data_IF_324852248018
#
_entry.id   IF_324852248018
#
_cell.length_a   1.000
_cell.length_b   1.000
_cell.length_c   1.000
_cell.angle_alpha   90.00
_cell.angle_beta   90.00
_cell.angle_gamma   90.00
#
_symmetry.space_group_name_H-M   'P 1'
#
loop_
_entity.id
_entity.type
_entity.pdbx_description
1 polymer ?
#
# COMPACT_ATOMS: atom_id res chain seq x y z
N UNK A 1 -32.67 4.77 -14.75
CA UNK A 1 -33.20 3.16 -14.18
C UNK A 1 -32.20 2.79 -14.62
N UNK A 2 -31.02 1.96 -14.93
CA UNK A 2 -30.44 1.17 -15.91
C UNK A 2 -31.08 -0.14 -16.32
N UNK A 3 -31.86 -1.29 -17.04
CA UNK A 3 -31.73 -2.14 -16.98
C UNK A 3 -30.91 -2.98 -17.71
N UNK A 4 -30.29 -4.25 -16.81
CA UNK A 4 -29.11 -4.83 -16.78
C UNK A 4 -29.67 -6.12 -18.07
N UNK A 5 -29.82 -5.56 -18.92
CA UNK A 5 -29.89 -6.93 -20.26
C UNK A 5 -28.73 -8.18 -20.32
N UNK A 6 -28.65 -9.09 -19.84
CA UNK A 6 -27.17 -9.80 -20.22
C UNK A 6 -27.12 -10.09 -21.51
N UNK A 7 -26.13 -9.88 -22.74
CA UNK A 7 -26.01 -10.08 -23.67
C UNK A 7 -24.95 -11.07 -23.78
N UNK A 8 -25.04 -12.18 -23.55
CA UNK A 8 -23.83 -13.69 -23.49
C UNK A 8 -22.88 -12.91 -24.67
N UNK A 9 -21.51 -11.97 -24.45
CA UNK A 9 -20.98 -11.82 -25.06
C UNK A 9 -19.84 -13.06 -25.50
N UNK A 10 -19.31 -13.30 -27.05
CA UNK A 10 -18.92 -14.76 -27.25
C UNK A 10 -17.13 -14.53 -26.42
N UNK A 11 -17.03 -16.01 -26.02
CA UNK A 11 -15.99 -15.73 -25.04
C UNK A 11 -14.66 -14.82 -26.26
N UNK A 12 -14.27 -13.64 -25.40
CA UNK A 12 -13.24 -12.68 -26.03
C UNK A 12 -11.37 -13.76 -25.48
N UNK A 13 -11.12 -13.62 -26.86
CA UNK A 13 -9.79 -14.18 -26.43
C UNK A 13 -8.87 -14.10 -25.97
N UNK A 14 -8.76 -14.84 -24.72
CA UNK A 14 -7.95 -13.83 -23.46
C UNK A 14 -5.94 -13.97 -24.27
N UNK A 15 -6.09 -12.40 -23.28
CA UNK A 15 -4.39 -11.69 -23.87
C UNK A 15 -3.58 -13.21 -23.21
N UNK A 16 -2.62 -13.16 -23.85
CA UNK A 16 -1.92 -13.77 -23.49
C UNK A 16 -0.99 -13.32 -22.25
N UNK A 17 -1.06 -13.76 -21.44
CA UNK A 17 -0.55 -13.24 -19.95
C UNK A 17 0.85 -13.36 -19.98
N UNK A 18 1.60 -12.25 -20.11
CA UNK A 18 2.62 -11.83 -20.40
C UNK A 18 2.95 -12.19 -18.57
N UNK A 19 3.64 -13.87 -18.77
CA UNK A 19 4.04 -13.51 -17.22
C UNK A 19 4.82 -12.69 -16.58
N UNK A 20 4.78 -12.04 -15.32
CA UNK A 20 5.35 -11.17 -15.06
C UNK A 20 6.75 -12.20 -14.39
N UNK A 21 8.08 -12.20 -15.24
CA UNK A 21 9.17 -12.67 -15.14
C UNK A 21 9.41 -11.99 -13.92
N UNK A 22 9.59 -12.45 -12.28
CA UNK A 22 10.30 -11.67 -11.66
C UNK A 22 11.89 -12.18 -11.98
N UNK A 23 12.80 -11.88 -12.39
CA UNK A 23 13.77 -12.01 -12.81
C UNK A 23 14.88 -11.98 -11.49
N UNK A 24 15.23 -12.84 -10.79
CA UNK A 24 16.21 -13.32 -9.82
C UNK A 24 17.13 -12.17 -10.07
N UNK A 25 17.23 -11.14 -9.02
CA UNK A 25 18.61 -10.00 -8.38
C UNK A 25 20.00 -10.13 -8.72
N UNK A 26 20.65 -9.85 -9.55
CA UNK A 26 21.99 -10.16 -9.65
C UNK A 26 22.55 -9.11 -8.09
N UNK A 27 23.23 -10.76 -7.26
CA UNK A 27 23.95 -10.20 -6.37
C UNK A 27 25.37 -9.36 -6.60
N UNK A 28 25.53 -7.97 -6.31
CA UNK A 28 26.66 -7.01 -5.86
C UNK A 28 27.65 -7.02 -6.85
N UNK A 29 27.61 -5.78 -7.16
CA UNK A 29 28.99 -5.34 -7.96
C UNK A 29 28.74 -3.72 -8.11
N UNK A 30 29.27 -3.05 -6.81
CA UNK A 30 30.04 -1.98 -7.08
C UNK A 30 29.32 -0.55 -7.82
N UNK A 31 29.32 0.00 -7.02
CA UNK A 31 30.13 1.29 -7.19
C UNK A 31 29.61 2.41 -5.65
N UNK A 32 31.44 2.75 -5.09
CA UNK A 32 31.46 3.58 -4.44
C UNK A 32 31.31 5.10 -4.71
N UNK A 33 31.09 6.03 -3.98
CA UNK A 33 30.79 7.34 -4.26
C UNK A 33 29.71 8.07 -3.28
N UNK A 34 30.12 8.57 -1.96
CA UNK A 34 29.61 9.67 -1.18
C UNK A 34 29.30 9.12 0.05
N UNK A 35 29.38 9.75 1.28
CA UNK A 35 29.57 9.41 2.32
C UNK A 35 27.63 9.69 2.80
N UNK A 36 27.00 8.70 2.61
CA UNK A 36 26.07 8.38 3.67
C UNK A 36 25.89 8.29 4.99
N UNK A 37 26.06 9.12 5.80
CA UNK A 37 25.52 8.89 7.42
C UNK A 37 24.64 7.45 7.12
N UNK A 38 25.72 6.85 7.50
CA UNK A 38 24.53 5.08 8.22
C UNK A 38 24.62 4.74 8.97
N UNK A 39 23.25 4.67 9.25
CA UNK A 39 22.36 4.47 10.68
C UNK A 39 23.50 3.54 10.84
N UNK A 40 23.58 3.04 12.52
CA UNK A 40 24.64 2.35 12.76
C UNK A 40 23.31 0.78 12.87
N UNK A 41 22.06 1.29 13.13
CA UNK A 41 20.51 0.15 13.30
C UNK A 41 20.57 -0.46 11.79
N UNK A 42 20.27 -1.63 11.43
CA UNK A 42 20.15 -2.26 10.34
C UNK A 42 18.85 -1.71 10.13
N UNK A 43 18.50 -0.84 8.77
CA UNK A 43 17.48 -0.53 8.27
C UNK A 43 16.89 -1.37 8.11
N UNK A 44 15.46 -1.70 9.06
CA UNK A 44 14.26 -2.09 8.80
C UNK A 44 13.64 -2.21 7.41
N UNK A 45 13.90 -2.81 6.58
CA UNK A 45 12.79 -3.27 5.23
C UNK A 45 11.49 -2.05 5.16
N UNK A 46 11.47 -1.14 3.98
CA UNK A 46 10.20 -0.71 3.60
C UNK A 46 9.22 -1.75 3.72
N UNK A 47 8.00 -1.03 3.99
CA UNK A 47 6.64 -1.72 3.56
C UNK A 47 5.42 -0.89 3.85
N UNK A 48 4.40 -1.43 2.97
CA UNK A 48 3.39 -0.95 2.83
C UNK A 48 2.20 -1.48 4.07
N UNK A 49 1.68 -0.63 4.75
CA UNK A 49 0.63 -0.56 6.02
C UNK A 49 -0.73 -0.29 5.51
N UNK A 50 -1.83 -1.11 4.93
CA UNK A 50 -3.23 -0.86 4.35
C UNK A 50 -3.75 -0.96 5.78
N UNK A 51 -4.69 0.11 6.02
CA UNK A 51 -5.47 0.46 7.55
C UNK A 51 -7.06 -0.10 6.77
N UNK A 52 -8.09 -0.75 6.94
CA UNK A 52 -8.94 -1.10 7.08
C UNK A 52 -10.02 -0.77 7.95
N UNK A 53 -11.17 -0.52 7.70
CA UNK A 53 -12.17 -0.11 8.56
C UNK A 53 -12.74 -1.62 9.04
N UNK A 54 -13.08 -2.28 9.85
CA UNK A 54 -13.90 -2.85 10.79
C UNK A 54 -15.54 -2.57 11.08
N UNK A 55 -15.49 -1.53 11.73
CA UNK A 55 -16.84 -0.69 11.70
C UNK A 55 -17.78 -0.45 10.71
N UNK A 56 -17.03 -0.33 9.62
CA UNK A 56 -18.17 -0.64 7.97
C UNK A 56 -18.69 -1.52 7.81
N UNK A 57 -18.87 -2.99 8.21
CA UNK A 57 -19.31 -4.07 8.01
C UNK A 57 -19.34 -4.22 6.63
N UNK A 58 -18.17 -4.31 5.79
CA UNK A 58 -17.69 -4.39 4.35
C UNK A 58 -17.75 -5.64 4.58
N UNK A 59 -17.82 -6.16 2.94
CA UNK A 59 -18.03 -7.50 2.51
C UNK A 59 -16.33 -7.80 2.08
N UNK A 60 -16.07 -9.16 2.43
CA UNK A 60 -14.79 -9.49 1.92
C UNK A 60 -14.43 -8.66 0.87
N UNK A 61 -15.17 -9.01 -0.25
CA UNK A 61 -14.72 -8.39 -2.03
C UNK A 61 -14.66 -6.97 -1.70
N UNK A 62 -15.77 -6.06 -1.26
CA UNK A 62 -15.04 -4.76 -1.07
C UNK A 62 -14.27 -4.55 0.17
N UNK A 63 -13.84 -4.89 1.13
CA UNK A 63 -12.80 -5.27 1.69
C UNK A 63 -10.98 -5.23 0.60
N UNK A 64 -11.57 -5.74 0.34
CA UNK A 64 -10.07 -6.61 -0.80
C UNK A 64 -10.28 -5.55 -1.96
N UNK A 65 -10.98 -4.80 -2.80
CA UNK A 65 -11.16 -3.99 -3.61
C UNK A 65 -10.62 -2.48 -3.29
N UNK A 66 -11.43 -2.31 -1.91
CA UNK A 66 -10.55 -0.92 -1.10
C UNK A 66 -9.15 -0.91 -0.80
N UNK A 67 -8.71 -2.09 -0.25
CA UNK A 67 -7.00 -2.01 -0.05
C UNK A 67 -6.15 -1.94 -1.21
N UNK A 68 -6.99 -3.08 -2.38
CA UNK A 68 -5.98 -3.00 -3.58
C UNK A 68 -6.24 -1.09 -4.24
N UNK A 69 -7.22 -0.76 -4.34
CA UNK A 69 -7.09 0.70 -4.38
C UNK A 69 -6.20 1.71 -3.74
N UNK A 70 -6.28 1.25 -2.27
CA UNK A 70 -5.49 2.01 -1.41
C UNK A 70 -3.68 1.90 -1.93
N UNK A 71 -3.59 0.36 -2.03
CA UNK A 71 -2.16 0.37 -2.10
C UNK A 71 -1.68 0.45 -3.48
N UNK A 72 -2.58 0.81 -4.62
CA UNK A 72 -2.20 1.41 -6.28
C UNK A 72 -1.91 2.88 -5.97
N UNK A 73 -2.85 3.41 -5.37
CA UNK A 73 -2.87 4.47 -5.46
C UNK A 73 -2.12 5.40 -4.10
N UNK A 74 -0.96 4.78 -3.50
CA UNK A 74 0.00 4.74 -2.80
C UNK A 74 1.17 4.62 -3.28
N UNK A 75 1.10 3.72 -4.38
CA UNK A 75 2.43 3.15 -4.77
C UNK A 75 2.75 4.15 -6.27
N UNK A 76 1.71 4.88 -6.65
CA UNK A 76 1.91 5.95 -7.47
C UNK A 76 2.28 7.37 -6.88
N UNK A 77 1.89 7.83 -5.70
CA UNK A 77 2.30 8.74 -4.53
C UNK A 77 3.93 8.27 -4.49
N UNK A 78 4.14 7.12 -4.05
CA UNK A 78 5.63 6.80 -3.44
C UNK A 78 6.47 7.00 -4.37
N UNK A 79 6.12 6.16 -5.91
CA UNK A 79 7.08 6.99 -6.92
C UNK A 79 7.22 8.02 -7.76
N UNK A 80 6.62 8.90 -7.48
CA UNK A 80 6.31 10.53 -7.71
C UNK A 80 7.33 10.75 -6.74
N UNK A 81 7.50 10.58 -5.52
CA UNK A 81 8.41 10.83 -4.15
C UNK A 81 9.58 9.93 -3.83
N UNK A 82 9.59 9.32 -5.30
CA UNK A 82 11.31 8.30 -5.41
C UNK A 82 11.22 7.44 -4.16
N UNK A 83 10.19 7.05 -3.75
CA UNK A 83 10.28 5.97 -2.63
C UNK A 83 9.82 4.84 -2.71
N UNK A 84 9.24 4.10 -4.22
CA UNK A 84 8.86 2.96 -4.72
C UNK A 84 10.05 1.85 -5.34
N UNK A 85 11.44 2.93 -5.21
CA UNK A 85 12.46 1.79 -5.63
C UNK A 85 13.02 1.07 -4.59
N UNK A 86 12.96 1.46 -3.60
CA UNK A 86 13.62 1.03 -2.56
C UNK A 86 12.69 0.07 -2.09
N UNK A 87 11.10 0.25 -1.78
CA UNK A 87 10.09 -0.86 -1.54
C UNK A 87 10.02 -2.28 -2.88
N UNK A 88 10.52 -1.35 -4.03
CA UNK A 88 10.42 -2.74 -4.75
C UNK A 88 11.57 -3.63 -4.84
N UNK A 89 12.64 -2.98 -4.32
CA UNK A 89 13.62 -4.01 -4.12
C UNK A 89 13.69 -4.23 -2.39
N UNK A 90 12.93 -4.39 -2.02
CA UNK A 90 12.52 -4.99 -0.13
C UNK A 90 11.27 -6.03 -0.53
N UNK A 91 11.14 -6.20 -1.82
CA UNK A 91 10.01 -7.81 -1.82
C UNK A 91 8.74 -7.03 -1.86
N UNK A 92 8.25 -5.88 -1.50
CA UNK A 92 6.73 -4.89 -2.12
C UNK A 92 6.13 -5.38 -1.03
N UNK A 93 6.71 -5.92 0.70
CA UNK A 93 5.62 -6.65 1.61
C UNK A 93 4.64 -5.25 1.71
N UNK A 94 3.24 -6.17 1.73
CA UNK A 94 2.15 -5.38 1.98
C UNK A 94 1.33 -5.89 3.90
N UNK A 95 1.02 -4.94 4.42
CA UNK A 95 0.13 -5.56 5.48
C UNK A 95 -0.96 -5.26 5.63
N UNK A 96 -2.18 -5.83 5.75
CA UNK A 96 -3.32 -5.20 6.34
C UNK A 96 -3.73 -5.10 7.53
N UNK A 97 -4.12 -4.06 8.12
CA UNK A 97 -3.94 -3.76 9.71
C UNK A 97 -5.89 -3.53 10.14
N UNK A 98 -6.19 -3.75 10.89
CA UNK A 98 -7.68 -3.06 11.35
C UNK A 98 -7.72 -1.73 12.30
N UNK A 99 -8.51 -1.26 11.74
CA UNK A 99 -9.30 0.35 12.53
C UNK A 99 -10.89 0.20 13.02
N UNK A 100 -10.82 0.55 14.21
CA UNK A 100 -12.53 1.01 14.74
C UNK A 100 -12.98 1.90 14.58
N UNK A 101 -12.46 3.16 13.74
CA UNK A 101 -13.54 4.03 12.95
C UNK A 101 -12.21 5.06 12.80
N UNK A 102 -13.05 6.05 11.41
CA UNK A 102 -12.34 7.10 10.95
C UNK A 102 -11.59 7.98 11.94
N UNK A 103 -11.76 8.12 12.82
CA UNK A 103 -10.76 8.70 14.03
C UNK A 103 -9.58 8.26 14.32
N UNK A 104 -9.55 7.07 14.73
CA UNK A 104 -8.12 6.45 14.08
C UNK A 104 -6.80 6.46 13.22
N UNK A 105 -8.11 6.52 11.88
CA UNK A 105 -7.14 6.59 10.24
C UNK A 105 -6.97 8.08 10.45
N UNK A 106 -7.56 8.98 10.78
CA UNK A 106 -7.03 10.57 10.82
C UNK A 106 -5.94 11.03 11.89
N UNK A 107 -5.32 10.17 12.71
CA UNK A 107 -4.61 10.37 13.53
C UNK A 107 -3.62 9.70 13.04
N UNK A 108 -3.25 8.22 12.84
CA UNK A 108 -2.40 7.93 11.72
C UNK A 108 -1.71 8.46 9.96
N UNK A 109 -2.91 8.98 9.50
CA UNK A 109 -2.08 10.33 8.75
C UNK A 109 -1.71 10.85 8.90
N UNK A 110 -2.14 11.69 9.96
CA UNK A 110 -1.55 12.73 10.59
C UNK A 110 -0.03 12.67 11.13
N UNK A 111 0.28 11.52 11.82
CA UNK A 111 1.29 11.14 12.06
C UNK A 111 2.26 10.72 11.44
N UNK A 112 1.93 10.43 10.11
CA UNK A 112 2.67 9.75 8.80
C UNK A 112 2.88 10.68 8.02
N UNK A 113 1.96 11.70 8.17
CA UNK A 113 2.49 12.98 7.27
C UNK A 113 3.54 13.99 7.81
N UNK A 114 3.39 13.99 9.45
CA UNK A 114 4.39 15.00 10.49
C UNK A 114 5.67 14.16 10.32
N UNK A 115 5.90 12.29 9.61
CA UNK A 115 7.39 11.90 9.33
C UNK A 115 7.51 12.09 8.45
N UNK A 116 7.06 12.80 6.90
CA UNK A 116 7.49 12.72 5.97
C UNK A 116 7.10 11.13 5.26
N UNK A 117 6.46 10.50 5.53
CA UNK A 117 5.75 9.13 5.04
C UNK A 117 4.83 9.06 4.05
N UNK A 118 4.72 8.31 2.69
CA UNK A 118 3.97 8.46 1.35
C UNK A 118 2.84 7.78 2.33
N UNK A 119 1.49 8.52 1.92
CA UNK A 119 0.42 8.16 2.15
C UNK A 119 -0.71 8.94 1.00
N UNK A 120 -1.73 7.55 0.91
CA UNK A 120 -2.84 7.59 0.18
C UNK A 120 -3.97 7.57 1.24
N UNK A 121 -5.12 7.90 1.17
CA UNK A 121 -6.34 7.94 1.58
C UNK A 121 -7.46 7.68 0.34
N UNK A 122 -8.25 6.48 0.99
CA UNK A 122 -9.44 6.03 -0.45
C UNK A 122 -10.83 6.48 0.34
N UNK A 123 -11.53 7.06 -0.64
CA UNK A 123 -12.57 6.75 -0.09
C UNK A 123 -14.20 6.09 -1.22
N UNK A 124 -15.11 5.58 -0.73
CA UNK A 124 -16.19 4.84 -1.58
C UNK A 124 -16.96 6.11 -2.28
N UNK A 125 -18.10 5.68 -2.96
CA UNK A 125 -18.71 6.62 -4.02
C UNK A 125 -19.63 7.50 -2.82
N UNK A 126 -19.92 7.34 -1.30
CA UNK A 126 -20.13 7.91 -0.42
C UNK A 126 -19.33 8.60 0.40
N UNK A 127 -18.54 9.03 -0.46
CA UNK A 127 -17.09 9.88 1.01
C UNK A 127 -16.95 9.31 1.95
N UNK A 128 -16.68 8.17 2.15
CA UNK A 128 -16.71 7.42 3.61
C UNK A 128 -15.42 6.90 3.34
N UNK A 129 -14.15 7.37 4.17
CA UNK A 129 -13.02 6.83 4.15
C UNK A 129 -13.07 5.76 4.63
N UNK A 130 -13.11 4.64 3.79
CA UNK A 130 -13.13 2.98 3.81
C UNK A 130 -11.72 2.61 3.75
N UNK A 131 -10.67 3.45 3.38
CA UNK A 131 -8.86 2.64 3.84
C UNK A 131 -7.90 3.88 3.74
N UNK A 132 -6.70 3.76 3.99
CA UNK A 132 -5.65 4.60 4.60
C UNK A 132 -4.59 3.29 4.47
N UNK A 133 -3.46 3.96 3.39
CA UNK A 133 -2.45 3.08 3.42
C UNK A 133 -0.90 4.11 3.22
N UNK A 134 0.41 3.54 3.77
CA UNK A 134 1.32 3.96 3.88
C UNK A 134 2.40 3.87 4.07
N UNK A 135 3.39 4.18 3.40
CA UNK A 135 4.87 3.33 2.97
C UNK A 135 5.89 4.36 3.04
N UNK A 136 6.81 3.43 4.05
CA UNK A 136 8.20 4.30 3.99
C UNK A 136 9.29 3.03 4.55
N UNK A 137 10.13 3.30 5.43
CA UNK A 137 11.03 2.71 6.47
C UNK A 137 9.95 1.84 7.59
N UNK A 138 10.49 0.66 7.50
CA UNK A 138 9.64 -0.67 8.33
C UNK A 138 9.42 0.28 9.76
N UNK A 139 10.55 0.79 10.33
CA UNK A 139 10.78 1.51 11.75
C UNK A 139 9.91 2.46 12.29
N UNK A 140 10.26 3.34 10.56
CA UNK A 140 8.74 4.94 11.12
C UNK A 140 7.50 5.00 10.41
N UNK A 141 7.67 3.45 9.51
CA UNK A 141 5.89 3.39 9.54
C UNK A 141 5.62 1.90 10.73
N UNK A 142 6.31 1.48 11.46
CA UNK A 142 6.00 1.11 13.04
C UNK A 142 5.51 1.69 14.13
N UNK A 143 6.58 2.77 14.07
CA UNK A 143 6.19 4.27 14.77
C UNK A 143 4.67 4.64 14.90
N UNK A 144 4.11 4.31 13.71
CA UNK A 144 2.73 4.98 13.81
C UNK A 144 1.59 4.23 13.41
N UNK A 145 1.85 2.77 13.33
CA UNK A 145 0.87 1.91 12.86
C UNK A 145 1.04 0.79 14.01
N UNK A 146 2.48 0.38 14.56
CA UNK A 146 2.45 -0.75 15.40
C UNK A 146 1.51 -1.30 16.26
N UNK A 147 0.94 -0.76 17.19
CA UNK A 147 -0.20 -0.46 17.91
C UNK A 147 -1.82 -1.33 17.57
N UNK A 148 -1.64 -1.25 16.22
CA UNK A 148 -2.65 -1.76 15.54
C UNK A 148 -2.58 -3.07 15.06
N UNK A 149 -3.64 -3.77 15.30
CA UNK A 149 -3.60 -5.29 15.16
C UNK A 149 -4.18 -5.75 13.37
N UNK A 150 -3.33 -6.97 13.36
CA UNK A 150 -3.70 -7.38 12.05
C UNK A 150 -5.47 -7.40 11.75
N UNK A 151 -5.50 -7.13 10.75
CA UNK A 151 -6.81 -7.64 10.01
C UNK A 151 -7.53 -8.70 9.87
#
# INVERSE_FOLDING_TARGET
MWPFRRKRLPPAAAPALAEVSVRPHPSRLLRMGGRRHRSPYPSTPPKMVILVRTDLNMTTGKIAAQASHAAVRLYQTACKLGACNRWNNGGQRKLVLRVGGEKQMDDVVRRARERKLAVAVVRDEAQVKTAVSVLGEGRTVNEVTGHLKLF
#
